data_IF_514189696444
#
_entry.id   IF_514189696444
#
_cell.length_a   1.000
_cell.length_b   1.000
_cell.length_c   1.000
_cell.angle_alpha   90.00
_cell.angle_beta   90.00
_cell.angle_gamma   90.00
#
_symmetry.space_group_name_H-M   'P 1'
#
loop_
_entity.id
_entity.type
_entity.pdbx_description
1 polymer ?
#
# COMPACT_ATOMS: atom_id res chain seq x y z
N UNK A 1 -19.63 -12.60 6.04
CA UNK A 1 -20.19 -11.59 6.97
C UNK A 1 -19.07 -10.85 7.60
N UNK A 2 -17.79 -11.77 7.86
CA UNK A 2 -16.62 -11.65 8.79
C UNK A 2 -15.80 -10.92 7.70
N UNK A 3 -15.93 -11.41 6.51
CA UNK A 3 -15.18 -10.89 5.36
C UNK A 3 -15.40 -9.77 4.78
N UNK A 4 -17.12 -9.13 4.83
CA UNK A 4 -17.62 -7.90 4.84
C UNK A 4 -16.92 -6.91 6.11
N UNK A 5 -17.11 -7.05 7.01
CA UNK A 5 -16.68 -6.21 8.13
C UNK A 5 -15.26 -6.14 7.86
N UNK A 6 -14.27 -6.85 7.73
CA UNK A 6 -12.77 -6.79 7.64
C UNK A 6 -12.68 -5.55 6.16
N UNK A 7 -13.06 -5.71 5.15
CA UNK A 7 -13.17 -5.09 3.98
C UNK A 7 -13.73 -3.56 4.11
N UNK A 8 -14.66 -2.99 5.38
CA UNK A 8 -14.83 -2.29 5.80
C UNK A 8 -14.33 -1.66 6.29
N UNK A 9 -13.82 -2.13 7.60
CA UNK A 9 -12.78 -1.71 8.51
C UNK A 9 -11.38 -1.25 7.46
N UNK A 10 -10.99 -1.84 6.48
CA UNK A 10 -9.77 -1.52 5.99
C UNK A 10 -10.13 -0.26 4.82
N UNK A 11 -11.33 0.03 4.80
CA UNK A 11 -11.87 0.91 3.73
C UNK A 11 -11.64 2.44 4.91
N UNK A 12 -12.47 2.13 5.77
CA UNK A 12 -12.54 2.96 6.83
C UNK A 12 -10.76 3.53 7.31
N UNK A 13 -10.16 2.84 7.69
CA UNK A 13 -8.46 3.14 8.08
C UNK A 13 -8.01 3.57 6.79
N UNK A 14 -7.86 3.48 5.70
CA UNK A 14 -7.21 3.86 4.87
C UNK A 14 -8.09 4.75 4.05
N UNK A 15 -9.31 5.65 4.24
CA UNK A 15 -9.90 6.79 4.02
C UNK A 15 -9.16 7.48 5.14
N UNK A 16 -8.81 7.54 6.21
CA UNK A 16 -8.06 8.21 7.36
C UNK A 16 -6.28 8.73 6.84
N UNK A 17 -6.28 6.96 6.50
CA UNK A 17 -4.56 7.63 6.80
C UNK A 17 -4.30 7.88 4.70
N UNK A 18 -4.84 7.37 3.82
CA UNK A 18 -4.74 7.91 2.81
C UNK A 18 -4.47 9.26 2.20
N UNK A 19 -5.19 10.46 2.84
CA UNK A 19 -4.81 12.23 2.36
C UNK A 19 -4.60 12.06 3.48
N UNK A 20 -3.10 12.02 4.06
CA UNK A 20 -2.09 12.52 5.12
C UNK A 20 -0.89 12.88 4.04
N UNK A 21 -0.60 13.91 4.26
CA UNK A 21 0.66 14.82 3.89
C UNK A 21 1.69 14.07 4.10
N UNK A 22 3.08 13.91 3.15
CA UNK A 22 4.86 13.84 3.91
C UNK A 22 5.05 12.81 4.85
N UNK A 23 5.88 13.01 5.12
CA UNK A 23 6.73 12.11 5.89
C UNK A 23 5.24 11.12 6.95
N UNK A 24 5.13 11.68 7.77
CA UNK A 24 4.15 11.19 8.69
C UNK A 24 2.96 10.41 7.76
N UNK A 25 2.53 10.85 6.96
CA UNK A 25 1.94 9.88 6.11
C UNK A 25 2.32 8.96 5.62
N UNK A 26 3.43 8.90 5.10
CA UNK A 26 4.15 7.74 4.47
C UNK A 26 4.78 7.03 5.19
N UNK A 27 4.90 7.48 6.69
CA UNK A 27 4.86 6.42 7.91
C UNK A 27 3.65 5.65 8.31
N UNK A 28 2.45 5.98 8.25
CA UNK A 28 1.31 5.43 8.59
C UNK A 28 0.96 4.32 7.62
N UNK A 29 1.20 4.49 6.31
CA UNK A 29 1.05 3.53 5.24
C UNK A 29 1.66 2.64 5.16
N UNK A 30 2.99 2.69 5.12
CA UNK A 30 3.98 2.27 5.54
C UNK A 30 3.92 0.85 6.43
N UNK A 31 3.45 1.26 7.73
CA UNK A 31 2.94 0.93 8.88
C UNK A 31 2.24 0.05 8.58
N UNK A 32 1.12 0.47 8.10
CA UNK A 32 -0.68 -0.63 7.94
C UNK A 32 0.04 -1.39 6.72
N UNK A 33 0.66 -0.87 5.70
CA UNK A 33 1.01 -2.12 4.93
C UNK A 33 1.79 -3.46 5.03
N UNK A 34 2.63 -2.81 6.10
CA UNK A 34 3.54 -3.79 6.38
C UNK A 34 3.02 -4.80 7.46
N UNK A 35 1.72 -4.74 7.89
CA UNK A 35 1.39 -5.58 8.39
C UNK A 35 0.23 -6.58 7.62
N UNK A 36 -0.09 -6.03 6.43
CA UNK A 36 -0.84 -6.38 5.45
C UNK A 36 -0.48 -7.45 4.41
N UNK A 37 0.77 -6.82 3.89
CA UNK A 37 1.64 -7.48 2.83
C UNK A 37 2.06 -8.98 2.88
N UNK A 38 2.07 -9.83 2.09
CA UNK A 38 2.64 -11.34 2.07
C UNK A 38 4.31 -11.08 2.39
N UNK A 39 4.45 -10.03 1.39
CA UNK A 39 6.20 -9.34 2.14
C UNK A 39 6.10 -8.32 2.05
N UNK A 40 6.70 -7.51 2.93
CA UNK A 40 7.24 -5.97 2.82
C UNK A 40 8.88 -5.73 3.25
N UNK A 41 9.28 -5.55 2.08
CA UNK A 41 11.03 -5.12 2.62
C UNK A 41 11.18 -4.04 3.12
N UNK A 42 12.29 -3.78 3.20
CA UNK A 42 12.59 -2.43 4.62
C UNK A 42 12.85 -0.93 3.61
N UNK A 43 11.82 -0.13 4.36
CA UNK A 43 12.21 1.06 4.09
C UNK A 43 11.35 1.51 2.68
N UNK A 44 10.19 1.49 2.43
CA UNK A 44 9.25 1.42 0.83
C UNK A 44 8.64 3.01 1.69
N UNK A 45 8.34 3.79 0.43
CA UNK A 45 7.84 5.18 0.76
C UNK A 45 6.26 5.30 0.14
N UNK A 46 5.55 6.17 0.51
CA UNK A 46 4.31 6.03 -0.78
C UNK A 46 3.59 7.71 -0.17
N UNK A 47 3.27 8.36 -1.43
CA UNK A 47 2.71 9.22 -1.56
C UNK A 47 1.13 9.13 -1.24
N UNK A 48 0.66 10.50 -0.84
CA UNK A 48 -0.64 10.78 -0.89
C UNK A 48 -1.29 9.94 -1.91
N UNK A 49 -2.69 9.58 -1.80
CA UNK A 49 -3.67 9.06 -2.18
C UNK A 49 -3.33 7.21 -2.84
N UNK A 50 -2.17 7.04 -2.11
CA UNK A 50 -1.58 5.26 -2.64
C UNK A 50 -2.80 4.03 -2.07
N UNK A 51 -3.01 3.51 -2.46
CA UNK A 51 -3.56 1.97 -2.68
C UNK A 51 -3.19 0.97 -3.15
N UNK A 52 -3.47 0.04 -2.14
CA UNK A 52 -3.22 -1.09 -2.01
C UNK A 52 -4.30 -2.08 -2.12
N UNK A 53 -4.49 -2.76 -2.92
CA UNK A 53 -6.03 -4.15 -2.89
C UNK A 53 -4.90 -5.23 -2.64
N UNK A 54 -5.49 -6.15 -2.12
CA UNK A 54 -5.49 -7.73 -1.70
C UNK A 54 -3.73 -7.73 -1.65
N UNK A 55 -3.72 -7.21 -0.27
CA UNK A 55 -2.51 -7.21 0.18
C UNK A 55 -1.43 -8.53 0.54
N UNK A 56 -2.63 -9.43 1.00
CA UNK A 56 -1.66 -10.35 1.14
C UNK A 56 -1.33 -11.29 -0.17
N UNK A 57 -1.29 -11.02 -1.08
CA UNK A 57 -0.81 -11.47 -2.53
C UNK A 57 0.36 -10.56 -3.05
N UNK A 58 0.32 -9.38 -2.30
CA UNK A 58 1.22 -8.89 -2.60
C UNK A 58 2.78 -9.06 -1.72
N UNK A 59 3.89 -9.30 -2.75
CA UNK A 59 4.83 -9.08 -2.15
C UNK A 59 6.07 -7.97 -2.57
N UNK A 60 6.45 -7.19 -1.71
CA UNK A 60 7.45 -5.85 -2.07
C UNK A 60 8.75 -5.94 -1.36
N UNK A 61 9.71 -5.48 -2.38
CA UNK A 61 11.32 -5.48 -1.90
C UNK A 61 11.66 -4.22 -1.15
N UNK A 62 12.90 -4.09 -0.82
CA UNK A 62 13.37 -2.95 -0.33
C UNK A 62 13.39 -1.76 -1.37
N UNK A 63 13.33 -0.84 -0.64
CA UNK A 63 13.60 0.74 -0.92
C UNK A 63 12.90 1.29 -2.35
N UNK A 64 11.68 0.46 -2.24
CA UNK A 64 10.55 0.87 -3.37
C UNK A 64 9.42 2.06 -2.82
N UNK A 65 9.40 3.12 -3.91
CA UNK A 65 8.59 4.38 -3.83
C UNK A 65 7.45 3.75 -4.96
N UNK A 66 6.66 4.10 -4.38
CA UNK A 66 5.12 4.64 -5.00
C UNK A 66 4.38 6.33 -4.60
N UNK A 67 4.59 6.76 -5.63
CA UNK A 67 4.46 7.77 -6.03
C UNK A 67 2.51 8.26 -5.76
N UNK A 68 2.29 9.65 -5.86
CA UNK A 68 0.79 9.93 -5.13
C UNK A 68 -0.58 9.72 -6.45
N UNK A 69 -1.11 9.07 -5.91
CA UNK A 69 -2.46 8.86 -6.69
C UNK A 69 -2.48 7.37 -7.45
N UNK A 70 -1.25 6.36 -7.38
CA UNK A 70 -1.06 5.22 -7.24
C UNK A 70 -1.79 4.27 -7.37
N UNK A 71 -2.10 3.17 -7.54
CA UNK A 71 -2.85 2.07 -7.47
C UNK A 71 -2.48 0.73 -7.66
N UNK A 72 -2.10 -0.53 -6.46
CA UNK A 72 -1.64 -1.52 -6.94
C UNK A 72 -3.26 -2.35 -6.41
N UNK A 73 -3.74 -3.43 -7.18
CA UNK A 73 -4.66 -4.67 -6.85
C UNK A 73 -4.39 -5.83 -7.41
N UNK A 74 -3.95 -6.94 -6.81
CA UNK A 74 -3.78 -8.48 -6.76
C UNK A 74 -4.84 -8.98 -6.53
N UNK A 75 -5.47 -9.75 -7.58
CA UNK A 75 -6.00 -10.77 -7.64
C UNK A 75 -5.70 -12.27 -7.49
N UNK A 76 -4.49 -12.01 -8.04
CA UNK A 76 -3.75 -13.49 -7.49
C UNK A 76 -2.45 -13.07 -7.03
N UNK A 77 -1.21 -12.45 -7.62
CA UNK A 77 0.22 -12.85 -6.94
C UNK A 77 0.72 -11.18 -7.69
N UNK A 78 1.03 -10.31 -7.13
CA UNK A 78 2.18 -9.52 -7.80
C UNK A 78 3.35 -9.80 -6.98
N UNK A 79 4.72 -9.35 -7.33
CA UNK A 79 6.05 -9.13 -7.12
C UNK A 79 6.81 -8.25 -7.56
N UNK A 80 6.99 -6.85 -6.66
CA UNK A 80 7.59 -6.09 -6.63
C UNK A 80 8.69 -6.15 -6.33
N UNK A 81 9.98 -5.98 -7.10
CA UNK A 81 11.30 -6.00 -6.89
C UNK A 81 12.01 -5.15 -6.12
N UNK A 82 13.27 -4.81 -5.39
CA UNK A 82 14.05 -3.69 -5.11
C UNK A 82 14.61 -2.24 -5.57
N UNK A 83 14.29 -1.44 -5.13
CA UNK A 83 14.15 -0.15 -5.93
C UNK A 83 13.14 -0.09 -6.66
N UNK A 84 12.16 -0.46 -6.71
CA UNK A 84 11.13 0.21 -7.66
C UNK A 84 10.48 1.27 -7.40
N UNK A 85 10.44 2.15 -8.71
CA UNK A 85 9.60 3.83 -8.48
C UNK A 85 8.29 3.48 -9.35
N UNK A 86 7.25 3.57 -8.74
CA UNK A 86 5.61 3.53 -9.53
C UNK A 86 5.57 5.01 -9.46
N UNK A 87 5.42 5.60 -10.80
CA UNK A 87 4.80 7.03 -10.88
C UNK A 87 3.52 7.48 -10.93
N UNK A 88 3.35 8.45 -10.57
CA UNK A 88 1.86 9.19 -10.29
C UNK A 88 0.80 8.51 -11.18
N UNK A 89 -0.18 8.85 -10.55
CA UNK A 89 -1.40 7.82 -11.40
C UNK A 89 -1.45 6.15 -11.89
N UNK A 90 -0.62 5.71 -11.26
CA UNK A 90 -0.33 4.48 -11.93
C UNK A 90 -1.19 3.14 -11.45
N UNK A 91 -1.64 2.63 -11.90
CA UNK A 91 -2.61 1.38 -11.73
C UNK A 91 -2.12 0.22 -12.43
#
# INVERSE_FOLDING_TARGET
>A
MLSVLTELIESVILTIITPIYGRPGSLLRWLYYRLKLKKCGGFFSSGMGFVMKGCDKICIGKGCVFSNNSIIAASESIIIGDNVIVGPHSV
#
